data_IF_808355641915
#
_entry.id   IF_808355641915
#
_cell.length_a   1.000
_cell.length_b   1.000
_cell.length_c   1.000
_cell.angle_alpha   90.00
_cell.angle_beta   90.00
_cell.angle_gamma   90.00
#
_symmetry.space_group_name_H-M   'P 1'
#
loop_
_entity.id
_entity.type
_entity.pdbx_description
1 polymer ?
#
# COMPACT_ATOMS: atom_id res chain seq x y z
N UNK A 1 11.94 21.82 -0.26
CA UNK A 1 11.86 20.65 -1.43
C UNK A 1 12.18 21.25 -3.01
N UNK A 2 12.83 20.55 -3.83
CA UNK A 2 13.17 20.81 -5.01
C UNK A 2 12.06 21.57 -5.70
N UNK A 3 10.82 20.83 -5.85
CA UNK A 3 9.71 21.29 -6.18
C UNK A 3 9.25 22.62 -6.54
N UNK A 4 8.98 23.22 -4.93
CA UNK A 4 8.98 24.81 -5.27
C UNK A 4 10.00 25.84 -5.43
N UNK A 5 11.44 25.54 -5.64
CA UNK A 5 12.11 26.06 -6.99
C UNK A 5 12.10 26.09 -7.85
N UNK A 6 11.54 25.12 -8.52
CA UNK A 6 11.19 24.90 -9.84
C UNK A 6 9.98 25.76 -10.40
N UNK A 7 9.21 25.57 -9.32
CA UNK A 7 7.93 25.92 -9.55
C UNK A 7 7.70 27.56 -9.49
N UNK A 8 8.96 27.96 -8.66
CA UNK A 8 9.08 29.89 -8.60
C UNK A 8 10.10 29.99 -9.69
N UNK A 9 10.75 29.49 -10.28
CA UNK A 9 11.33 29.13 -11.22
C UNK A 9 10.30 29.05 -12.74
N UNK A 10 9.42 29.03 -12.82
CA UNK A 10 8.37 28.83 -14.24
C UNK A 10 8.31 27.21 -14.70
N UNK A 11 9.24 26.58 -14.30
CA UNK A 11 9.42 25.27 -15.08
C UNK A 11 8.67 24.23 -15.38
N UNK A 12 7.44 24.09 -13.65
CA UNK A 12 6.47 23.04 -13.12
C UNK A 12 5.36 24.19 -13.05
N UNK A 13 3.95 23.43 -13.14
CA UNK A 13 2.66 24.25 -12.39
C UNK A 13 2.70 24.00 -11.03
N UNK A 14 2.02 25.10 -10.34
CA UNK A 14 2.27 25.13 -8.97
C UNK A 14 1.19 24.24 -8.60
N UNK A 15 1.35 23.17 -7.44
CA UNK A 15 -0.27 22.80 -7.62
C UNK A 15 -0.08 23.14 -5.87
N UNK A 16 -1.21 23.00 -5.45
CA UNK A 16 -1.46 23.57 -3.93
C UNK A 16 -1.30 22.02 -3.43
N UNK A 17 -0.59 22.33 -1.87
CA UNK A 17 0.05 20.78 -1.24
C UNK A 17 0.51 19.85 -1.62
N UNK A 18 1.62 20.18 -2.35
CA UNK A 18 2.13 19.15 -3.37
C UNK A 18 3.11 18.29 -2.16
N UNK A 19 3.64 18.52 -1.22
CA UNK A 19 4.32 18.05 -0.28
C UNK A 19 3.09 16.59 0.22
N UNK A 20 2.00 17.44 0.46
CA UNK A 20 0.77 16.64 1.09
C UNK A 20 0.85 15.11 0.07
N UNK A 21 0.60 15.48 -1.27
CA UNK A 21 0.21 14.60 -2.10
C UNK A 21 1.27 13.54 -2.41
N UNK A 22 2.91 14.24 -2.52
CA UNK A 22 3.66 13.32 -2.68
C UNK A 22 4.12 12.48 -1.52
N UNK A 23 3.89 12.92 -0.20
CA UNK A 23 4.03 12.44 0.83
C UNK A 23 2.90 11.02 0.83
N UNK A 24 1.35 10.97 0.47
CA UNK A 24 0.54 10.34 0.30
C UNK A 24 0.87 9.09 -0.54
N UNK A 25 1.42 9.95 -1.91
CA UNK A 25 1.76 9.06 -2.67
C UNK A 25 2.91 8.08 -2.19
N UNK A 26 3.98 8.50 -1.91
CA UNK A 26 5.08 7.46 -0.93
C UNK A 26 4.15 6.68 -0.36
N UNK A 27 3.65 6.96 0.45
CA UNK A 27 2.68 6.23 1.87
C UNK A 27 2.01 4.88 0.91
N UNK A 28 0.90 5.63 -0.35
CA UNK A 28 0.41 4.29 -0.89
C UNK A 28 1.11 3.68 -1.94
N UNK A 29 2.76 3.85 -2.34
CA UNK A 29 3.66 2.70 -2.93
C UNK A 29 3.72 2.00 -1.54
N UNK A 30 4.16 2.29 -0.32
CA UNK A 30 4.72 1.63 0.89
C UNK A 30 3.64 0.31 1.18
N UNK A 31 2.48 0.79 1.21
CA UNK A 31 0.75 -0.02 1.63
C UNK A 31 0.68 -0.68 0.08
N UNK A 32 0.90 -0.47 -1.00
CA UNK A 32 1.11 -1.78 -2.25
C UNK A 32 1.90 -2.95 -1.96
N UNK A 33 3.53 -2.46 -1.32
CA UNK A 33 4.53 -3.51 -1.35
C UNK A 33 3.79 -4.33 -0.24
N UNK A 34 3.39 -3.54 0.84
CA UNK A 34 2.63 -4.39 1.77
C UNK A 34 1.28 -5.49 1.80
N UNK A 35 0.70 -4.88 0.65
CA UNK A 35 -0.11 -6.00 0.35
C UNK A 35 -0.07 -6.77 -0.48
N UNK A 36 1.37 -6.57 -1.17
CA UNK A 36 1.58 -7.76 -2.13
C UNK A 36 2.75 -8.58 -1.76
N UNK A 37 3.39 -8.25 -0.95
CA UNK A 37 4.87 -8.96 0.20
C UNK A 37 4.29 -8.61 1.18
N UNK A 38 3.37 -9.18 2.16
CA UNK A 38 3.33 -8.78 3.72
C UNK A 38 4.36 -9.69 4.52
N UNK A 39 4.79 -10.35 4.17
CA UNK A 39 6.05 -11.67 4.76
C UNK A 39 7.41 -10.42 4.58
N UNK A 40 7.17 -9.82 3.23
CA UNK A 40 8.78 -8.96 3.68
C UNK A 40 8.44 -7.78 4.65
N UNK A 41 7.81 -7.46 5.84
CA UNK A 41 7.70 -6.68 6.57
C UNK A 41 7.27 -6.97 7.56
N UNK A 42 8.19 -6.49 8.92
CA UNK A 42 8.07 -6.79 10.24
C UNK A 42 6.38 -7.22 10.80
N UNK A 43 6.24 -7.81 11.48
CA UNK A 43 4.99 -8.00 11.77
C UNK A 43 3.99 -7.33 12.60
N UNK A 44 5.03 -6.79 13.75
CA UNK A 44 4.31 -5.58 14.20
C UNK A 44 3.54 -3.96 13.33
N UNK A 45 4.58 -3.87 12.22
CA UNK A 45 4.28 -2.87 11.54
C UNK A 45 3.04 -3.02 11.01
N UNK A 46 2.69 -4.77 10.08
CA UNK A 46 2.01 -5.34 9.51
C UNK A 46 0.27 -5.45 10.34
N UNK A 47 0.53 -5.48 11.79
CA UNK A 47 -0.33 -5.38 12.86
C UNK A 47 -0.87 -4.03 13.03
N UNK A 48 -0.21 -2.71 12.80
CA UNK A 48 -0.52 -1.84 12.74
C UNK A 48 -1.71 -1.04 11.48
N UNK A 49 -0.77 -1.82 10.35
CA UNK A 49 -1.37 -1.37 9.01
C UNK A 49 -2.96 -2.04 9.16
N UNK A 50 -3.23 -3.04 9.66
CA UNK A 50 -4.15 -3.89 9.90
C UNK A 50 -5.41 -3.03 10.92
N UNK A 51 -4.69 -2.78 11.65
CA UNK A 51 -5.66 -2.07 12.94
C UNK A 51 -5.73 -0.31 12.08
N UNK A 52 -5.04 0.07 11.51
CA UNK A 52 -5.21 1.19 10.90
C UNK A 52 -6.02 1.60 9.78
N UNK A 53 -6.55 -0.03 8.89
CA UNK A 53 -7.58 -0.66 8.17
C UNK A 53 -8.38 -1.22 8.44
N UNK A 54 -8.78 -1.40 9.33
CA UNK A 54 -10.17 -2.04 10.41
C UNK A 54 -9.48 -3.42 9.69
N UNK A 55 -8.62 -3.81 9.18
CA UNK A 55 -9.01 -5.47 9.28
C UNK A 55 -9.13 -5.72 7.60
N UNK A 56 -8.89 -4.34 6.15
CA UNK A 56 -9.37 -4.88 5.35
C UNK A 56 -8.47 -5.24 4.91
N UNK A 57 -6.97 -4.98 5.25
CA UNK A 57 -5.76 -5.43 4.59
C UNK A 57 -5.54 -7.07 4.74
N UNK A 58 -6.15 -8.11 5.55
CA UNK A 58 -6.26 -9.61 5.30
C UNK A 58 -7.02 -10.01 4.76
N UNK A 59 -7.92 -9.10 4.29
CA UNK A 59 -9.24 -9.57 3.59
C UNK A 59 -9.17 -9.42 1.98
N UNK A 60 -7.29 -9.49 1.78
CA UNK A 60 -7.10 -9.12 0.63
C UNK A 60 -6.65 -10.85 0.12
N UNK A 61 -7.39 -10.97 -1.44
CA UNK A 61 -7.15 -12.49 -1.60
C UNK A 61 -5.80 -12.07 -2.51
N UNK A 62 -5.03 -12.93 -1.93
CA UNK A 62 -3.06 -13.48 -2.50
C UNK A 62 -3.18 -14.28 -3.47
N UNK A 63 -3.51 -15.29 -3.48
CA UNK A 63 -3.62 -16.58 -4.46
C UNK A 63 -3.29 -16.24 -5.94
N UNK A 64 -3.89 -14.94 -6.40
CA UNK A 64 -3.95 -14.87 -7.75
C UNK A 64 -2.36 -14.22 -7.67
N UNK A 65 -2.06 -13.22 -6.86
CA UNK A 65 -0.42 -12.56 -6.89
C UNK A 65 0.52 -14.04 -6.70
N UNK A 66 0.85 -14.55 -6.56
CA UNK A 66 1.56 -15.87 -6.32
C UNK A 66 1.92 -15.94 -7.93
N UNK A 67 1.56 -15.84 -9.25
CA UNK A 67 1.91 -16.05 -11.04
C UNK A 67 2.64 -15.15 -10.78
N UNK A 68 3.26 -13.98 -10.30
CA UNK A 68 4.68 -12.98 -10.08
C UNK A 68 5.61 -13.57 -9.52
N UNK A 69 5.60 -14.39 -9.04
CA UNK A 69 6.62 -15.30 -8.22
C UNK A 69 7.13 -14.81 -6.67
N UNK A 70 6.06 -13.71 -6.03
CA UNK A 70 5.96 -12.95 -4.98
C UNK A 70 6.21 -13.88 -3.75
N UNK A 71 4.89 -14.69 -4.06
CA UNK A 71 4.87 -15.59 -2.71
C UNK A 71 4.05 -15.42 -1.58
N UNK A 72 3.06 -14.29 -2.04
CA UNK A 72 2.01 -13.76 -1.44
C UNK A 72 1.31 -14.21 -0.63
N UNK A 73 0.56 -15.37 -1.09
CA UNK A 73 -0.13 -16.02 0.16
C UNK A 73 0.44 -16.93 0.95
N UNK A 74 1.79 -17.15 1.46
CA UNK A 74 2.75 -17.87 2.47
C UNK A 74 2.40 -17.31 3.25
N UNK A 75 1.64 -16.45 3.84
CA UNK A 75 1.46 -15.39 5.13
C UNK A 75 -0.14 -15.84 5.22
N UNK A 76 -0.95 -16.08 4.11
CA UNK A 76 -2.60 -16.50 4.27
C UNK A 76 -2.87 -17.91 3.59
N UNK A 77 -2.42 -18.60 3.84
CA UNK A 77 -2.60 -19.74 2.78
C UNK A 77 -3.86 -20.47 2.71
N UNK A 78 -4.50 -20.29 3.77
CA UNK A 78 -6.21 -20.87 3.90
C UNK A 78 -7.18 -19.35 3.97
N UNK A 79 -7.04 -18.12 2.80
CA UNK A 79 -7.64 -17.64 2.85
C UNK A 79 -9.40 -18.02 2.05
N UNK A 80 -10.23 -17.85 2.31
CA UNK A 80 -11.71 -18.22 2.11
C UNK A 80 -12.45 -16.53 1.98
N UNK A 81 -12.60 -16.55 0.49
CA UNK A 81 -13.57 -15.42 0.59
C UNK A 81 -14.98 -15.25 1.12
N UNK A 82 -15.24 -14.19 1.77
CA UNK A 82 -16.41 -14.14 2.98
C UNK A 82 -17.32 -14.22 1.96
N UNK A 83 -18.08 -15.61 1.70
CA UNK A 83 -19.26 -15.62 0.85
C UNK A 83 -20.08 -14.31 1.24
N UNK A 84 -20.94 -13.80 -0.08
CA UNK A 84 -21.83 -12.86 0.40
C UNK A 84 -22.57 -12.95 1.29
N UNK A 85 -22.99 -12.71 2.33
CA UNK A 85 -24.13 -13.23 3.03
C UNK A 85 -25.16 -12.96 2.27
N UNK A 86 -26.09 -13.59 1.82
CA UNK A 86 -27.78 -13.33 1.40
C UNK A 86 -28.22 -12.48 2.33
#
# INVERSE_FOLDING_TARGET
SIYFKCAHDGKVPIIPYFDSILYALSTALVLHAAVVEPQAMRPAYYKFIERLTGGYFSQVDRRMMDCYGVCSSKLFPNYKLPLMKK
#
